data_IF_911929615092
#
_entry.id   IF_911929615092
#
_cell.length_a   1.000
_cell.length_b   1.000
_cell.length_c   1.000
_cell.angle_alpha   90.00
_cell.angle_beta   90.00
_cell.angle_gamma   90.00
#
_symmetry.space_group_name_H-M   'P 1'
#
loop_
_entity.id
_entity.type
_entity.pdbx_description
1 polymer ?
#
# COMPACT_ATOMS: atom_id res chain seq x y z
N UNK A 1 2.78 3.33 -20.60
CA UNK A 1 1.40 3.58 -21.04
C UNK A 1 0.50 3.42 -19.63
N UNK A 2 -0.55 3.89 -19.37
CA UNK A 2 -1.61 3.40 -17.94
C UNK A 2 -1.88 1.89 -18.07
N UNK A 3 -1.76 1.10 -19.31
CA UNK A 3 -1.69 -0.73 -19.55
C UNK A 3 -0.30 -1.25 -19.15
N UNK A 4 0.62 -0.27 -19.35
CA UNK A 4 1.83 -0.99 -18.96
C UNK A 4 2.10 -0.97 -17.55
N UNK A 5 1.41 0.28 -17.06
CA UNK A 5 1.70 0.18 -15.57
C UNK A 5 0.59 -0.59 -14.87
N UNK A 6 -0.46 -0.84 -15.17
CA UNK A 6 -1.08 -2.23 -14.47
C UNK A 6 -0.59 -3.76 -14.92
N UNK A 7 -0.20 -3.99 -16.04
CA UNK A 7 0.66 -5.13 -16.15
C UNK A 7 1.89 -5.24 -15.32
N UNK A 8 2.55 -4.50 -15.74
CA UNK A 8 4.00 -4.29 -14.10
C UNK A 8 3.40 -4.33 -13.00
N UNK A 9 2.50 -3.66 -12.40
CA UNK A 9 1.70 -3.65 -10.50
C UNK A 9 1.39 -5.47 -11.40
N UNK A 10 0.54 -5.82 -11.92
CA UNK A 10 0.07 -7.46 -11.91
C UNK A 10 1.49 -8.25 -11.67
N UNK A 11 2.29 -7.60 -12.52
CA UNK A 11 3.80 -8.69 -11.89
C UNK A 11 4.20 -9.37 -11.01
N UNK A 12 4.05 -7.77 -10.03
CA UNK A 12 4.30 -7.67 -8.57
C UNK A 12 3.19 -8.57 -8.16
N UNK A 13 2.28 -8.37 -7.75
CA UNK A 13 1.36 -9.10 -7.29
C UNK A 13 1.46 -10.73 -7.57
N UNK A 14 2.14 -11.42 -8.57
CA UNK A 14 1.94 -12.18 -9.23
C UNK A 14 3.22 -13.43 -8.20
N UNK A 15 4.42 -12.21 -8.20
CA UNK A 15 5.70 -12.30 -7.34
C UNK A 15 5.88 -12.16 -6.51
N UNK A 16 5.78 -11.76 -5.76
CA UNK A 16 5.04 -11.10 -4.30
C UNK A 16 4.09 -11.72 -3.11
N UNK A 17 3.21 -12.16 -4.34
CA UNK A 17 1.48 -12.68 -3.36
C UNK A 17 1.53 -11.44 -2.15
N UNK A 18 0.54 -11.90 -1.02
CA UNK A 18 -0.02 -11.39 -0.41
C UNK A 18 0.60 -10.27 0.73
N UNK A 19 1.56 -9.49 0.40
CA UNK A 19 2.16 -8.35 0.69
C UNK A 19 1.20 -7.79 1.65
N UNK A 20 1.54 -7.30 3.54
CA UNK A 20 0.71 -6.46 4.47
C UNK A 20 0.26 -5.57 3.49
N UNK A 21 -1.27 -5.36 3.86
CA UNK A 21 -1.12 -3.63 3.83
C UNK A 21 -0.52 -2.65 4.82
N UNK A 22 -0.05 -1.38 4.36
CA UNK A 22 0.42 -0.60 5.35
C UNK A 22 -0.82 -0.29 6.64
N UNK A 23 0.12 -0.40 7.71
CA UNK A 23 -1.06 0.09 9.04
C UNK A 23 -1.76 1.19 9.34
N UNK A 24 -1.03 2.27 8.65
CA UNK A 24 -1.86 3.25 8.46
C UNK A 24 -2.32 3.38 7.48
N UNK A 25 -2.65 2.36 6.64
CA UNK A 25 -3.87 2.02 5.56
C UNK A 25 -5.31 1.38 6.08
N UNK A 26 -5.11 0.44 6.85
CA UNK A 26 -5.64 -0.59 7.76
C UNK A 26 -6.64 0.04 8.17
N UNK A 27 -8.07 -1.06 8.47
CA UNK A 27 -9.15 -0.06 8.85
C UNK A 27 -9.78 -0.70 10.49
N UNK A 28 -9.72 0.41 11.49
CA UNK A 28 -9.89 0.06 12.74
C UNK A 28 -11.07 -0.12 13.00
N UNK A 29 -11.37 -0.95 12.91
CA UNK A 29 -13.10 -1.72 13.78
C UNK A 29 -13.03 -1.67 14.60
N UNK A 30 -12.41 -2.77 15.55
CA UNK A 30 -12.50 -2.88 16.81
C UNK A 30 -11.26 -1.97 17.73
N UNK A 31 -11.87 -2.18 18.77
CA UNK A 31 -11.22 -2.03 20.09
C UNK A 31 -9.69 -2.41 20.09
N UNK A 32 -9.72 -3.49 19.86
CA UNK A 32 -8.31 -4.11 20.28
C UNK A 32 -7.44 -3.46 18.55
N UNK A 33 -7.79 -3.33 17.80
CA UNK A 33 -6.85 -2.71 15.98
C UNK A 33 -7.13 -1.59 16.42
N UNK A 34 -7.92 -0.63 16.89
CA UNK A 34 -7.21 0.42 17.52
C UNK A 34 -6.32 0.73 18.01
N UNK A 35 -5.97 -0.17 19.75
CA UNK A 35 -4.50 -0.44 20.63
C UNK A 35 -3.67 -0.86 19.56
N UNK A 36 -3.95 -1.86 18.55
CA UNK A 36 -2.96 -1.85 17.58
C UNK A 36 -2.43 -1.24 16.69
N UNK A 37 -3.03 0.13 16.95
CA UNK A 37 -2.82 1.68 15.72
C UNK A 37 -3.31 1.19 14.35
N UNK A 38 -4.15 0.62 13.92
CA UNK A 38 -4.64 0.44 12.63
C UNK A 38 -4.91 1.57 12.19
N UNK A 39 -4.47 2.32 11.34
CA UNK A 39 -5.59 3.15 10.48
C UNK A 39 -4.61 4.92 11.09
N UNK A 40 -3.65 4.72 12.80
CA UNK A 40 -3.45 5.56 12.97
C UNK A 40 -2.00 6.39 11.95
N UNK A 41 -2.38 7.99 12.13
CA UNK A 41 -1.59 8.24 11.17
C UNK A 41 -1.71 8.53 9.63
N UNK A 42 -2.75 8.26 9.38
CA UNK A 42 -3.32 8.08 7.99
C UNK A 42 -3.54 9.84 7.69
N UNK A 43 -2.68 9.80 6.47
CA UNK A 43 -3.03 11.55 5.64
C UNK A 43 -3.64 11.27 4.44
N UNK A 44 -4.15 11.58 3.61
CA UNK A 44 -4.69 11.45 2.23
C UNK A 44 -3.66 12.10 1.04
N UNK A 45 -3.00 12.96 1.41
CA UNK A 45 -2.11 13.22 0.28
C UNK A 45 -0.55 12.99 1.37
N UNK A 46 -0.08 11.83 1.81
CA UNK A 46 1.06 12.03 2.93
C UNK A 46 1.90 12.03 1.13
N UNK A 47 3.43 12.88 1.72
CA UNK A 47 4.54 12.25 0.86
C UNK A 47 5.02 10.58 1.06
N UNK A 48 4.63 9.94 2.03
CA UNK A 48 4.70 8.67 2.30
C UNK A 48 4.34 7.55 1.58
N UNK A 49 4.92 6.43 1.55
CA UNK A 49 4.85 5.57 0.35
C UNK A 49 3.27 4.53 1.13
N UNK A 50 2.23 4.58 0.11
CA UNK A 50 0.77 3.99 0.00
C UNK A 50 1.09 2.17 -0.12
N UNK A 51 2.51 2.11 -0.66
CA UNK A 51 2.71 0.48 -0.94
C UNK A 51 2.82 -0.12 0.33
N UNK A 52 3.41 -1.48 0.20
CA UNK A 52 3.84 -2.16 1.20
C UNK A 52 5.28 -2.44 1.18
N UNK A 53 5.97 -2.33 2.06
CA UNK A 53 7.34 -2.56 2.68
C UNK A 53 8.20 -2.61 1.19
N UNK A 54 8.08 -3.78 0.85
CA UNK A 54 8.91 -4.47 -0.19
C UNK A 54 8.75 -3.83 -1.59
N UNK A 55 7.65 -3.12 -1.59
CA UNK A 55 7.45 -2.40 -2.95
C UNK A 55 7.49 -0.46 -2.50
N UNK A 56 8.24 -0.05 -1.67
CA UNK A 56 8.33 1.53 -1.05
C UNK A 56 8.80 1.86 -2.06
N UNK A 57 8.43 3.06 -2.33
CA UNK A 57 9.44 3.98 -4.30
C UNK A 57 8.74 3.56 -5.08
N UNK A 58 8.24 2.42 -5.37
CA UNK A 58 8.19 2.06 -6.77
C UNK A 58 6.78 3.04 -7.51
N UNK A 59 7.41 3.03 -8.75
CA UNK A 59 6.50 4.09 -9.76
C UNK A 59 6.76 3.29 -10.79
N UNK A 60 5.40 2.53 -11.11
CA UNK A 60 4.75 2.00 -12.39
C UNK A 60 4.15 2.92 -13.35
N UNK A 61 3.29 4.14 -13.18
CA UNK A 61 2.79 4.94 -14.20
C UNK A 61 4.04 6.42 -14.40
N UNK A 62 5.03 6.27 -15.25
CA UNK A 62 6.09 6.83 -15.48
C UNK A 62 5.13 8.27 -15.86
N UNK A 63 5.15 9.84 -16.06
CA UNK A 63 4.80 11.04 -16.30
C UNK A 63 6.02 11.01 -17.64
#
# INVERSE_FOLDING_TARGET
SACDAYKEAMEDVKEFGNLPVPLSLRNPETKLMKELNYGKGYEKYSKESFLPDKLKGKKYLKK
#
